data_IF_417101273760
#
_entry.id   IF_417101273760
#
_cell.length_a   1.000
_cell.length_b   1.000
_cell.length_c   1.000
_cell.angle_alpha   90.00
_cell.angle_beta   90.00
_cell.angle_gamma   90.00
#
_symmetry.space_group_name_H-M   'P 1'
#
loop_
_entity.id
_entity.type
_entity.pdbx_description
1 polymer ?
#
# COMPACT_ATOMS: atom_id res chain seq x y z
N UNK A 1 -17.20 5.46 -7.24
CA UNK A 1 -17.17 5.81 -5.81
C UNK A 1 -15.78 5.49 -5.45
N UNK A 2 -15.03 6.14 -4.95
CA UNK A 2 -13.84 6.08 -4.31
C UNK A 2 -13.51 4.62 -3.67
N UNK A 3 -12.51 3.65 -3.61
CA UNK A 3 -12.46 2.76 -2.67
C UNK A 3 -12.76 2.69 -1.29
N UNK A 4 -13.33 3.84 -0.71
CA UNK A 4 -13.33 4.02 0.69
C UNK A 4 -14.39 3.69 1.73
N UNK A 5 -15.54 2.69 0.86
CA UNK A 5 -16.55 1.94 0.99
C UNK A 5 -16.49 0.59 1.52
N UNK A 6 -15.64 -0.47 1.24
CA UNK A 6 -15.23 -1.38 1.60
C UNK A 6 -14.53 -1.78 2.69
N UNK A 7 -13.70 -2.81 2.72
CA UNK A 7 -13.08 -3.14 3.82
C UNK A 7 -11.02 -2.48 3.11
N UNK A 8 -10.46 -2.20 4.40
CA UNK A 8 -9.02 -2.26 3.99
C UNK A 8 -8.48 -2.95 5.53
N UNK A 9 -7.54 -3.91 4.04
CA UNK A 9 -6.09 -4.65 4.81
C UNK A 9 -5.48 -3.87 5.43
N UNK A 10 -4.65 -3.98 6.63
CA UNK A 10 -3.45 -3.10 7.04
C UNK A 10 -2.63 -3.72 8.11
N UNK A 11 -1.43 -3.54 8.20
CA UNK A 11 -0.61 -4.04 9.34
C UNK A 11 -1.09 -3.42 10.88
N UNK A 12 -0.72 -4.36 11.67
CA UNK A 12 -1.31 -4.53 13.20
C UNK A 12 -0.32 -3.72 13.89
N UNK A 13 0.83 -4.04 13.56
CA UNK A 13 2.14 -3.51 14.39
C UNK A 13 2.74 -2.91 13.33
N UNK A 14 3.88 -2.13 13.86
CA UNK A 14 5.11 -1.79 12.68
C UNK A 14 5.83 -3.20 11.99
N UNK A 15 5.81 -3.07 10.45
CA UNK A 15 6.54 -4.10 9.63
C UNK A 15 8.33 -3.71 9.91
N UNK A 16 9.12 -4.73 9.20
CA UNK A 16 9.93 -4.21 8.74
C UNK A 16 10.07 -4.79 7.49
N UNK A 17 11.59 -4.30 6.56
CA UNK A 17 11.37 -4.38 5.28
C UNK A 17 10.86 -5.26 4.49
N UNK A 18 11.95 -6.58 4.97
CA UNK A 18 11.56 -7.77 4.72
C UNK A 18 10.13 -8.48 4.90
N UNK A 19 8.93 -7.87 5.97
CA UNK A 19 7.71 -8.27 5.86
C UNK A 19 7.12 -7.56 4.83
N UNK A 20 7.00 -6.19 4.80
CA UNK A 20 6.62 -4.88 3.65
C UNK A 20 6.87 -5.84 2.32
N UNK A 21 8.50 -6.12 1.86
CA UNK A 21 8.23 -6.85 0.77
C UNK A 21 7.46 -7.87 0.54
N UNK A 22 7.52 -8.82 1.65
CA UNK A 22 7.09 -10.09 0.76
C UNK A 22 5.13 -9.87 1.20
N UNK A 23 4.60 -8.98 1.99
CA UNK A 23 2.98 -8.56 1.52
C UNK A 23 3.06 -8.05 0.53
N UNK A 24 4.30 -6.68 -0.05
CA UNK A 24 3.92 -5.86 -1.94
C UNK A 24 3.97 -6.88 -2.52
N UNK A 25 5.14 -8.28 -2.65
CA UNK A 25 5.32 -8.97 -3.77
C UNK A 25 4.01 -9.87 -3.87
N UNK A 26 3.04 -10.49 -2.63
CA UNK A 26 1.95 -11.30 -2.96
C UNK A 26 0.89 -10.30 -3.03
N UNK A 27 0.97 -8.88 -2.93
CA UNK A 27 -0.65 -8.02 -3.09
C UNK A 27 0.10 -7.58 -4.81
N UNK A 28 0.94 -8.02 -5.20
CA UNK A 28 1.68 -7.13 -6.87
C UNK A 28 0.93 -8.47 -7.35
N UNK A 29 1.26 -9.91 -7.30
CA UNK A 29 1.02 -10.74 -8.06
C UNK A 29 -0.10 -11.18 -8.42
N UNK A 30 -0.87 -11.47 -7.50
CA UNK A 30 -2.65 -10.46 -7.72
C UNK A 30 -3.02 -9.91 -8.18
N UNK A 31 -2.98 -8.95 -7.59
CA UNK A 31 -3.38 -7.62 -8.25
C UNK A 31 -2.97 -7.28 -9.97
N UNK A 32 -1.76 -7.95 -10.53
CA UNK A 32 -1.27 -7.83 -11.28
C UNK A 32 -1.97 -9.38 -12.68
N UNK A 33 -2.93 -10.02 -12.16
CA UNK A 33 -3.26 -10.86 -13.01
C UNK A 33 -4.73 -10.38 -13.11
N UNK A 34 -5.20 -9.44 -13.00
CA UNK A 34 -6.82 -8.50 -13.42
C UNK A 34 -6.78 -7.36 -13.62
N UNK A 35 -5.59 -6.40 -13.12
CA UNK A 35 -5.62 -4.78 -13.15
C UNK A 35 -4.85 -5.29 -14.33
N UNK A 36 -4.51 -4.82 -15.75
CA UNK A 36 -3.56 -4.75 -16.47
C UNK A 36 -2.80 -3.28 -16.51
N UNK A 37 -3.51 -2.52 -16.40
CA UNK A 37 -3.41 -1.04 -16.08
C UNK A 37 -3.52 -0.35 -15.11
N UNK A 38 -2.44 0.58 -14.04
CA UNK A 38 -2.28 1.03 -13.07
C UNK A 38 -1.73 2.08 -12.81
N UNK A 39 -2.26 2.97 -11.56
CA UNK A 39 -1.65 4.74 -11.71
C UNK A 39 -0.41 4.62 -10.36
N UNK A 40 -0.04 5.19 -10.52
CA UNK A 40 1.26 5.47 -9.03
C UNK A 40 0.92 7.19 -8.75
N UNK A 41 1.01 7.31 -7.56
CA UNK A 41 1.09 8.98 -6.57
C UNK A 41 1.68 8.40 -5.58
N UNK A 42 2.13 10.26 -5.16
CA UNK A 42 2.29 10.14 -3.87
C UNK A 42 1.33 10.90 -3.08
N UNK A 43 0.93 10.00 -2.30
CA UNK A 43 -0.18 10.21 -1.68
C UNK A 43 0.30 11.12 -0.05
N UNK A 44 -0.15 12.48 0.13
CA UNK A 44 0.13 13.33 0.92
C UNK A 44 -0.75 13.94 1.88
N UNK A 45 -1.77 12.57 1.94
CA UNK A 45 -3.01 13.01 2.76
C UNK A 45 -3.12 13.42 3.82
N UNK A 46 -2.18 12.33 4.69
CA UNK A 46 -1.54 12.47 6.41
C UNK A 46 -0.76 13.52 6.19
N UNK A 47 -0.34 14.20 5.35
CA UNK A 47 0.63 15.52 5.70
C UNK A 47 -0.11 16.73 5.60
N UNK A 48 -0.49 17.04 4.39
CA UNK A 48 -1.13 18.28 4.31
C UNK A 48 -2.50 17.98 3.55
N UNK A 49 -2.65 16.81 3.32
CA UNK A 49 -4.41 16.97 2.40
C UNK A 49 -4.13 16.88 1.21
N UNK A 50 -2.73 17.37 0.70
CA UNK A 50 -2.64 17.27 -0.93
C UNK A 50 -2.79 16.40 -1.53
N UNK A 51 -3.48 16.24 -2.50
CA UNK A 51 -3.06 14.69 -3.42
C UNK A 51 -2.44 15.21 -4.44
N UNK A 52 -1.60 14.95 -5.26
CA UNK A 52 -0.76 15.23 -6.63
C UNK A 52 -1.32 14.58 -8.08
N UNK A 53 -1.02 14.37 -8.65
CA UNK A 53 -1.40 13.93 -10.08
C UNK A 53 -1.24 12.43 -9.80
N UNK A 54 -1.36 11.74 -10.57
CA UNK A 54 -1.32 10.09 -10.90
C UNK A 54 -0.50 9.98 -12.20
N UNK A 55 0.60 9.04 -12.28
CA UNK A 55 1.30 9.04 -13.09
C UNK A 55 0.75 7.49 -13.70
N UNK A 56 0.51 6.84 -15.21
CA UNK A 56 0.80 5.77 -15.65
C UNK A 56 1.77 5.25 -15.19
N UNK A 57 1.47 3.80 -14.82
CA UNK A 57 2.82 2.68 -14.28
C UNK A 57 2.61 1.55 -14.51
N UNK A 58 3.82 1.12 -14.64
CA UNK A 58 3.92 -0.52 -14.91
C UNK A 58 4.26 -1.53 -13.82
N UNK A 59 3.44 -2.57 -13.76
CA UNK A 59 3.59 -3.76 -12.72
C UNK A 59 5.48 -4.18 -12.87
N UNK A 60 5.98 -4.00 -13.55
CA UNK A 60 7.16 -4.39 -14.17
C UNK A 60 8.16 -3.45 -13.53
N UNK A 61 7.58 -1.87 -13.55
CA UNK A 61 8.47 -1.18 -12.21
C UNK A 61 8.41 -1.13 -11.20
N UNK A 62 7.25 -1.81 -10.57
CA UNK A 62 6.61 -2.25 -8.89
C UNK A 62 7.43 -3.34 -8.71
N UNK A 63 7.83 -4.24 -9.61
CA UNK A 63 8.83 -5.84 -9.09
C UNK A 63 9.67 -5.41 -9.38
N UNK A 64 10.68 -4.40 -9.86
CA UNK A 64 11.89 -4.23 -9.74
C UNK A 64 12.05 -3.31 -8.85
N UNK A 65 11.23 -2.19 -8.24
CA UNK A 65 10.99 -1.47 -7.35
C UNK A 65 11.43 -2.68 -5.90
N UNK A 66 10.65 -3.57 -5.92
CA UNK A 66 10.36 -4.21 -4.94
C UNK A 66 10.85 -5.60 -4.25
N UNK A 67 11.94 -5.69 -5.40
CA UNK A 67 12.92 -7.11 -5.92
C UNK A 67 13.64 -7.22 -4.58
N UNK A 68 14.32 -5.86 -3.99
CA UNK A 68 15.01 -6.48 -3.22
C UNK A 68 14.86 -5.33 -1.63
N UNK A 69 15.16 -5.77 -0.21
CA UNK A 69 15.40 -4.90 0.46
C UNK A 69 15.60 -3.41 0.11
N UNK A 70 16.55 -3.53 -0.43
CA UNK A 70 17.39 -2.14 -0.85
C UNK A 70 16.68 -1.35 -1.85
N UNK A 71 16.17 -2.17 -2.85
CA UNK A 71 15.43 -1.99 -4.13
C UNK A 71 13.82 -0.92 -3.51
N UNK A 72 13.44 -1.67 -2.48
CA UNK A 72 12.42 -1.08 -1.73
C UNK A 72 12.69 -0.07 -0.64
N UNK A 73 13.30 0.55 -0.70
CA UNK A 73 13.99 0.88 0.52
C UNK A 73 14.21 2.54 -0.25
N UNK A 74 14.99 2.54 -1.76
CA UNK A 74 15.28 3.13 -2.33
C UNK A 74 14.09 4.09 -2.65
N UNK A 75 12.78 3.05 -3.27
CA UNK A 75 11.72 3.48 -4.33
C UNK A 75 10.51 4.53 -2.64
N UNK A 76 11.07 4.47 -1.59
CA UNK A 76 10.33 5.60 -0.84
C UNK A 76 10.18 7.08 -1.15
N UNK A 77 9.59 7.72 -0.68
CA UNK A 77 9.27 9.26 -1.10
C UNK A 77 10.50 9.75 -0.39
N UNK A 78 10.67 9.62 1.11
CA UNK A 78 11.81 9.98 1.62
C UNK A 78 11.05 11.60 2.28
N UNK A 79 9.92 11.53 2.40
CA UNK A 79 9.57 12.43 3.51
C UNK A 79 8.93 11.71 3.97
N UNK A 80 8.40 12.57 5.67
CA UNK A 80 7.83 11.82 6.58
C UNK A 80 6.20 12.27 6.27
N UNK A 81 5.67 10.87 6.96
CA UNK A 81 3.88 10.79 6.23
C UNK A 81 3.59 10.90 4.65
N UNK A 82 4.50 10.91 3.94
CA UNK A 82 4.05 10.39 2.62
C UNK A 82 4.19 8.67 2.14
N UNK A 83 3.23 8.14 1.76
CA UNK A 83 2.90 7.39 0.86
C UNK A 83 2.96 6.80 -0.20
N UNK A 84 3.32 5.83 -1.05
CA UNK A 84 3.60 5.69 -2.06
C UNK A 84 1.86 4.98 -2.53
N UNK A 85 1.29 5.55 -3.32
CA UNK A 85 0.11 4.95 -3.63
C UNK A 85 0.08 3.95 -5.11
N UNK A 86 -0.70 3.16 -5.04
CA UNK A 86 -1.27 2.89 -6.71
C UNK A 86 -2.54 2.58 -6.76
N UNK A 87 -2.94 2.39 -7.75
CA UNK A 87 -4.18 2.30 -8.05
C UNK A 87 -4.52 1.29 -9.11
N UNK A 88 -6.20 0.67 -9.58
CA UNK A 88 -6.45 0.88 -11.16
C UNK A 88 -6.61 1.75 -11.41
N UNK A 89 -7.09 2.41 -12.95
CA UNK A 89 -8.43 2.94 -13.39
C UNK A 89 -9.29 3.45 -13.07
N UNK A 90 -10.14 2.04 -12.44
CA UNK A 90 -11.15 1.85 -11.94
C UNK A 90 -11.54 2.06 -10.71
N UNK A 91 -10.49 2.59 -10.05
CA UNK A 91 -10.34 2.81 -8.55
C UNK A 91 -11.43 1.85 -7.61
N UNK A 92 -10.90 0.50 -7.98
CA UNK A 92 -11.53 -0.50 -7.39
C UNK A 92 -10.70 -0.83 -5.84
N UNK A 93 -9.57 -0.76 -5.86
CA UNK A 93 -8.98 -0.64 -4.77
C UNK A 93 -7.57 0.19 -4.92
N UNK A 94 -7.04 0.80 -3.29
CA UNK A 94 -5.94 1.49 -3.18
C UNK A 94 -5.03 1.02 -2.68
N UNK A 95 -3.65 0.79 -3.21
CA UNK A 95 -2.65 0.17 -2.48
C UNK A 95 -1.72 1.29 -2.05
N UNK A 96 -1.55 1.19 -0.49
CA UNK A 96 -0.07 2.18 0.12
C UNK A 96 0.75 1.35 0.70
N UNK A 97 2.07 2.20 0.81
CA UNK A 97 2.83 1.24 1.98
C UNK A 97 3.88 3.10 2.16
N UNK A 98 4.32 3.39 3.40
CA UNK A 98 5.02 3.91 3.96
C UNK A 98 6.25 3.19 3.85
N UNK A 99 7.70 3.94 3.90
CA UNK A 99 8.92 3.29 4.90
C UNK A 99 9.43 4.24 5.67
N UNK A 100 9.24 4.71 6.78
CA UNK A 100 9.94 5.62 7.78
C UNK A 100 11.39 4.92 8.24
N UNK A 101 12.18 6.35 8.27
CA UNK A 101 13.72 5.93 8.58
C UNK A 101 13.99 7.19 9.58
N UNK A 102 14.07 6.49 11.16
CA UNK A 102 15.00 7.59 11.53
C UNK A 102 16.28 8.08 11.33
N UNK A 103 17.33 7.04 10.72
CA UNK A 103 18.30 7.00 10.12
C UNK A 103 19.06 6.22 8.74
N UNK A 104 19.00 7.29 8.44
CA UNK A 104 19.55 6.82 6.85
C UNK A 104 20.59 6.48 6.07
N UNK A 105 21.26 5.79 7.55
CA UNK A 105 22.92 4.99 7.18
C UNK A 105 22.36 4.21 7.58
N UNK A 106 21.48 3.05 8.48
CA UNK A 106 21.10 1.39 7.98
C UNK A 106 19.46 1.73 7.72
N UNK A 107 19.34 1.08 6.78
CA UNK A 107 17.88 0.98 6.09
C UNK A 107 17.23 -0.22 6.57
N UNK A 108 18.15 -1.06 7.68
CA UNK A 108 17.38 -2.48 8.05
C UNK A 108 17.06 -1.63 9.59
N UNK A 109 16.66 -0.66 9.45
CA UNK A 109 16.07 0.01 11.13
C UNK A 109 14.89 0.60 10.67
N UNK A 110 14.45 0.80 9.56
CA UNK A 110 13.18 1.40 8.80
C UNK A 110 12.32 0.62 9.41
N UNK A 111 11.24 1.25 9.39
CA UNK A 111 9.96 0.44 10.22
C UNK A 111 9.16 1.28 8.57
N UNK A 112 7.74 0.26 8.54
CA UNK A 112 7.11 0.04 7.08
C UNK A 112 5.76 0.25 7.44
N UNK A 113 4.83 0.95 6.89
CA UNK A 113 3.42 0.52 6.61
C UNK A 113 2.74 -0.08 5.55
N UNK A 114 1.85 -0.34 5.77
CA UNK A 114 1.33 -1.11 4.68
C UNK A 114 -0.46 -0.57 4.49
N UNK A 115 -1.25 -0.71 3.61
CA UNK A 115 -2.44 -0.68 3.69
C UNK A 115 -2.97 -0.68 2.16
N UNK A 116 -4.11 -2.06 2.07
CA UNK A 116 -4.89 -2.14 0.75
C UNK A 116 -6.28 -2.11 1.19
N UNK A 117 -6.61 -1.35 0.42
CA UNK A 117 -8.52 -0.72 0.69
C UNK A 117 -9.16 -1.11 -0.61
N UNK A 118 -10.20 -2.31 -0.54
CA UNK A 118 -10.85 -2.49 -1.06
C UNK A 118 -12.54 -1.67 -1.84
N UNK A 119 -12.68 -1.60 -2.82
CA UNK A 119 -14.49 -0.68 -3.04
C UNK A 119 -15.53 -1.88 -2.61
N UNK A 120 -16.44 -1.53 -1.84
CA UNK A 120 -17.75 -2.75 -1.55
C UNK A 120 -17.95 -3.55 -2.81
N UNK A 121 -18.07 -3.36 -3.91
CA UNK A 121 -18.55 -3.81 -5.39
C UNK A 121 -17.16 -3.97 -5.86
N UNK A 122 -16.06 -3.96 -5.59
CA UNK A 122 -15.09 -4.57 -6.00
C UNK A 122 -14.94 -6.46 -5.96
N UNK A 123 -16.65 -7.09 -5.77
CA UNK A 123 -16.27 -8.40 -5.02
C UNK A 123 -15.64 -9.27 -5.91
N UNK A 124 -14.77 -8.64 -6.84
CA UNK A 124 -13.68 -9.62 -7.89
C UNK A 124 -12.75 -9.90 -7.46
N UNK A 125 -12.35 -9.12 -6.42
CA UNK A 125 -10.42 -9.48 -6.10
C UNK A 125 -10.85 -9.69 -4.46
N UNK A 126 -10.85 -11.13 -4.32
CA UNK A 126 -10.37 -12.02 -2.99
C UNK A 126 -8.76 -11.55 -2.38
N UNK A 127 -8.56 -10.47 -2.45
CA UNK A 127 -7.12 -10.01 -2.37
C UNK A 127 -6.87 -9.90 -0.86
N UNK A 128 -7.78 -9.06 -0.22
CA UNK A 128 -8.06 -8.68 0.95
C UNK A 128 -7.94 -10.33 2.19
N UNK A 129 -8.82 -11.59 1.26
CA UNK A 129 -8.86 -12.76 2.06
C UNK A 129 -7.49 -13.32 2.21
N UNK A 130 -6.92 -13.25 0.49
CA UNK A 130 -5.51 -14.12 0.50
C UNK A 130 -4.53 -13.48 1.15
N UNK A 131 -4.71 -11.90 1.28
CA UNK A 131 -3.42 -11.86 1.82
C UNK A 131 -3.43 -12.16 3.74
N UNK A 132 -4.80 -11.49 4.04
CA UNK A 132 -5.09 -11.95 5.70
C UNK A 132 -4.44 -13.88 5.88
N UNK A 133 -4.84 -14.59 4.69
CA UNK A 133 -4.67 -16.05 5.02
C UNK A 133 -3.15 -16.27 4.90
N UNK A 134 -2.46 -15.25 3.68
CA UNK A 134 -0.85 -15.55 3.81
C UNK A 134 -0.06 -15.05 5.02
N UNK A 135 -0.81 -13.60 5.33
CA UNK A 135 0.05 -13.51 6.85
C UNK A 135 -0.87 -12.57 7.80
N UNK A 136 -1.51 -13.83 8.16
CA UNK A 136 -2.58 -13.52 9.38
C UNK A 136 -1.72 -13.02 10.66
N UNK A 137 -0.58 -13.09 11.29
CA UNK A 137 -0.06 -12.35 11.88
C UNK A 137 0.49 -10.81 12.20
N UNK A 138 0.11 -10.52 10.48
CA UNK A 138 0.95 -9.43 10.47
C UNK A 138 -0.05 -8.51 9.99
N UNK A 139 -1.03 -9.09 9.34
CA UNK A 139 -2.28 -8.20 8.69
C UNK A 139 -3.92 -8.35 9.30
N UNK A 140 -3.91 -6.77 9.11
CA UNK A 140 -5.56 -6.97 10.39
C UNK A 140 -6.61 -6.50 9.31
N UNK A 141 -8.36 -6.75 9.45
CA UNK A 141 -9.14 -6.33 8.74
C UNK A 141 -10.03 -5.19 9.38
N UNK A 142 -10.29 -3.89 8.67
CA UNK A 142 -11.31 -3.15 9.31
C UNK A 142 -12.40 -2.30 8.01
N UNK A 143 -13.21 -1.71 8.27
CA UNK A 143 -13.95 -1.10 8.10
C UNK A 143 -13.17 -0.41 7.29
N UNK A 144 -13.00 0.15 6.41
CA UNK A 144 -12.56 1.16 5.43
C UNK A 144 -12.42 2.77 5.86
N UNK A 145 -13.85 2.91 6.12
CA UNK A 145 -14.40 4.36 6.39
C UNK A 145 -14.31 4.30 7.36
N UNK A 146 -14.00 3.23 9.10
CA UNK A 146 -13.53 3.80 9.79
C UNK A 146 -11.73 3.91 9.88
N UNK A 147 -11.38 2.86 9.41
CA UNK A 147 -9.85 3.00 9.68
C UNK A 147 -9.16 4.43 8.76
N UNK A 148 -10.26 5.19 7.86
CA UNK A 148 -9.54 6.20 6.67
C UNK A 148 -10.01 7.45 7.89
N UNK A 149 -11.27 7.24 8.92
CA UNK A 149 -11.34 8.08 9.98
C UNK A 149 -10.51 8.52 11.18
N UNK A 150 -9.62 6.98 11.48
CA UNK A 150 -8.91 7.13 12.63
C UNK A 150 -7.56 7.66 11.79
N UNK A 151 -7.04 7.34 10.69
CA UNK A 151 -5.80 7.93 10.28
C UNK A 151 -5.95 9.43 9.47
N UNK A 152 -6.69 9.68 8.53
CA UNK A 152 -6.59 10.45 8.03
C UNK A 152 -8.09 11.60 8.67
N UNK A 153 -8.81 11.53 8.89
CA UNK A 153 -9.97 12.31 9.07
C UNK A 153 -10.62 12.88 10.88
N UNK A 154 -9.90 14.19 10.98
CA UNK A 154 -10.67 15.30 11.16
C UNK A 154 -10.41 15.54 12.32
#
# INVERSE_FOLDING_TARGET
>A
MPPFDGACVHNDDELNLGQLREILTAAIIELSKKYPTIDSFHDWHEHDGFIVDSKSESWNTLRLAIQTDRTLFNSRHGDFAVRIAVCPTSYDWLLRYNIDEDDESDYNSATCDFDLTVAKHAKKSDIAGYLLSNFPNLLVEHDSHSWFKSNYGG
#
